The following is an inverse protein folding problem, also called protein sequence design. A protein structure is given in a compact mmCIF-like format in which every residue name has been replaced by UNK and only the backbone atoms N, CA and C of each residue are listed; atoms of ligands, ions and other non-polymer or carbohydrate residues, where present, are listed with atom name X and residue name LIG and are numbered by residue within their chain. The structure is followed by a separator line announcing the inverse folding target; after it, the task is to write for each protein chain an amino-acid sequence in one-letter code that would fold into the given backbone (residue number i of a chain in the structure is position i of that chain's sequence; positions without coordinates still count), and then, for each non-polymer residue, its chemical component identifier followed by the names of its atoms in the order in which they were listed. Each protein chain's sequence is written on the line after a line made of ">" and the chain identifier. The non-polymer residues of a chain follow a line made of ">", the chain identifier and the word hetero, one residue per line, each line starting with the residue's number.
data_IF_423808390577
#
_entry.id   IF_423808390577
#
_cell.length_a   1.000
_cell.length_b   1.000
_cell.length_c   1.000
_cell.angle_alpha   90.00
_cell.angle_beta   90.00
_cell.angle_gamma   90.00
#
_symmetry.space_group_name_H-M   'P 1'
#
loop_
_entity.id
_entity.type
_entity.pdbx_description
1 polymer ?
#
# COMPACT_ATOMS: atom_id res chain seq x y z
N UNK A 1 20.56 2.02 -22.32
CA UNK A 1 21.20 1.04 -21.38
C UNK A 1 22.26 1.71 -20.52
N UNK A 2 21.99 1.41 -19.00
CA UNK A 2 22.53 1.87 -17.50
C UNK A 2 24.23 1.86 -17.51
N UNK A 3 24.63 2.91 -17.73
CA UNK A 3 26.47 3.00 -17.47
C UNK A 3 27.29 2.59 -16.49
N UNK A 4 26.35 2.40 -15.37
CA UNK A 4 26.89 2.26 -14.00
C UNK A 4 25.99 1.39 -13.24
N UNK A 5 26.84 1.34 -11.84
CA UNK A 5 25.28 0.83 -10.45
C UNK A 5 24.55 1.65 -9.92
N UNK A 6 24.98 2.23 -10.29
CA UNK A 6 23.66 3.47 -9.48
C UNK A 6 22.51 3.92 -10.93
N UNK A 7 22.71 4.27 -11.81
CA UNK A 7 21.88 4.33 -13.45
C UNK A 7 21.04 2.91 -12.85
N UNK A 8 21.72 1.78 -12.74
CA UNK A 8 20.91 0.10 -12.72
C UNK A 8 19.91 0.64 -11.65
N UNK A 9 20.28 1.31 -10.20
CA UNK A 9 19.02 1.17 -9.20
C UNK A 9 18.07 1.55 -9.61
N UNK A 10 18.55 3.04 -9.84
CA UNK A 10 17.61 4.18 -10.57
C UNK A 10 16.47 3.19 -11.19
N UNK A 11 16.98 2.74 -12.00
CA UNK A 11 15.95 1.71 -13.32
C UNK A 11 14.96 1.06 -12.02
N UNK A 12 15.15 0.64 -11.55
CA UNK A 12 14.61 -0.48 -10.04
C UNK A 12 13.85 0.35 -9.37
N UNK A 13 14.09 1.14 -8.82
CA UNK A 13 13.39 2.31 -8.10
C UNK A 13 12.50 3.25 -8.87
N UNK A 14 12.68 3.15 -10.20
CA UNK A 14 11.57 3.75 -10.95
C UNK A 14 10.91 3.05 -11.32
N UNK A 15 10.73 2.22 -11.52
CA UNK A 15 9.88 0.61 -11.54
C UNK A 15 8.74 0.78 -10.12
N UNK A 16 9.56 0.29 -9.52
CA UNK A 16 9.06 0.52 -8.01
C UNK A 16 8.28 1.58 -7.46
N UNK A 17 8.59 2.58 -7.79
CA UNK A 17 7.65 3.86 -7.57
C UNK A 17 6.78 3.62 -8.26
N UNK A 18 6.23 3.07 -9.80
CA UNK A 18 5.03 3.05 -9.63
C UNK A 18 4.09 1.59 -9.65
N UNK A 19 4.97 0.49 -8.97
CA UNK A 19 4.08 -0.43 -9.03
C UNK A 19 3.47 -0.22 -7.82
N UNK A 20 4.17 0.25 -6.48
CA UNK A 20 3.55 1.08 -4.91
C UNK A 20 2.18 1.55 -5.11
N UNK A 21 1.98 2.46 -5.60
CA UNK A 21 0.71 3.35 -5.80
C UNK A 21 -0.11 2.49 -6.88
N UNK A 22 -0.07 1.29 -7.36
CA UNK A 22 -0.53 0.73 -8.13
C UNK A 22 -0.95 -0.48 -7.10
N UNK A 23 -0.68 -1.01 -6.79
CA UNK A 23 -0.65 -2.29 -5.47
C UNK A 23 -1.95 -1.67 -4.32
N UNK A 24 -1.22 -0.20 -3.78
CA UNK A 24 -2.21 0.25 -2.87
C UNK A 24 -3.57 0.55 -3.25
N UNK A 25 -3.41 1.14 -4.78
CA UNK A 25 -5.00 1.47 -5.50
C UNK A 25 -5.86 0.14 -5.26
N UNK A 26 -4.87 -0.64 -5.93
CA UNK A 26 -6.01 -2.13 -5.79
C UNK A 26 -6.29 -2.70 -4.60
N UNK A 27 -5.46 -2.53 -3.66
CA UNK A 27 -5.95 -2.89 -2.49
C UNK A 27 -7.03 -2.30 -1.52
N UNK A 28 -7.09 -0.71 -2.20
CA UNK A 28 -7.95 0.03 -1.12
C UNK A 28 -9.91 -0.51 -1.97
N UNK A 29 -9.51 -0.93 -3.32
CA UNK A 29 -10.20 -1.04 -4.24
C UNK A 29 -11.21 -2.66 -3.74
N UNK A 30 -10.26 -3.47 -3.31
CA UNK A 30 -10.73 -4.53 -2.92
C UNK A 30 -11.00 -4.79 -1.03
N UNK A 31 -10.66 -3.69 -0.31
CA UNK A 31 -11.01 -3.47 0.72
C UNK A 31 -12.48 -2.45 1.09
N UNK A 32 -12.59 -1.48 -0.20
CA UNK A 32 -14.24 -0.70 -0.28
C UNK A 32 -15.21 -1.99 -0.81
N UNK A 33 -14.92 -2.89 -1.84
CA UNK A 33 -15.74 -3.82 -2.35
C UNK A 33 -15.79 -5.31 -0.91
N UNK A 34 -15.17 -4.93 -0.26
CA UNK A 34 -14.98 -6.49 0.79
C UNK A 34 -16.30 -5.54 1.78
N UNK A 35 -15.92 -4.18 1.82
CA UNK A 35 -17.15 -3.44 2.94
C UNK A 35 -18.30 -3.38 2.39
N UNK A 36 -18.70 -3.38 1.31
CA UNK A 36 -19.82 -3.12 0.40
C UNK A 36 -20.41 -4.54 0.68
N UNK A 37 -19.98 -5.89 0.33
CA UNK A 37 -20.15 -7.40 -0.12
C UNK A 37 -20.67 -7.28 1.80
N UNK A 38 -20.00 -6.81 2.65
CA UNK A 38 -20.18 -7.24 3.98
C UNK A 38 -21.44 -6.44 4.92
N UNK A 39 -21.43 -5.57 4.58
CA UNK A 39 -22.54 -4.57 4.64
C UNK A 39 -23.85 -4.33 4.28
N UNK A 40 -23.27 -4.10 2.81
CA UNK A 40 -24.77 -3.98 2.07
C UNK A 40 -25.34 -5.25 1.20
N UNK A 41 -24.52 -5.47 0.46
CA UNK A 41 -25.67 -6.77 0.00
C UNK A 41 -25.37 -7.98 0.73
N UNK A 42 -25.02 -8.00 1.87
CA UNK A 42 -25.27 -9.29 2.68
C UNK A 42 -25.60 -8.60 4.38
N UNK A 43 -26.46 -8.20 4.41
CA UNK A 43 -26.61 -7.62 5.97
C UNK A 43 -27.81 -8.42 6.64
N UNK A 44 -26.81 -9.48 7.53
CA UNK A 44 -27.28 -10.55 8.12
C UNK A 44 -26.51 -11.22 8.20
N UNK A 45 -25.34 -11.12 7.34
CA UNK A 45 -24.54 -12.87 7.10
C UNK A 45 -23.11 -12.36 8.12
N UNK A 46 -23.30 -12.92 9.29
CA UNK A 46 -22.21 -12.57 10.43
C UNK A 46 -20.75 -12.91 9.89
N UNK A 47 -20.60 -14.31 9.04
CA UNK A 47 -19.53 -14.80 8.53
C UNK A 47 -19.29 -13.73 7.49
N UNK A 48 -20.00 -12.59 7.17
CA UNK A 48 -19.24 -12.22 6.10
C UNK A 48 -19.02 -10.50 6.45
N UNK A 49 -20.00 -10.48 7.77
CA UNK A 49 -19.69 -9.15 8.39
C UNK A 49 -18.18 -9.35 9.05
N UNK A 50 -17.84 -10.77 9.25
CA UNK A 50 -16.32 -10.76 10.35
C UNK A 50 -15.41 -11.08 9.23
N UNK A 51 -15.09 -11.52 8.43
CA UNK A 51 -14.56 -11.60 6.74
C UNK A 51 -14.16 -9.96 6.32
N UNK A 52 -15.60 -9.04 6.50
CA UNK A 52 -15.22 -7.81 6.41
C UNK A 52 -14.48 -7.01 7.34
N UNK A 53 -14.86 -7.53 8.61
CA UNK A 53 -14.17 -6.77 9.47
C UNK A 53 -12.36 -7.04 9.40
N UNK A 54 -11.76 -8.38 9.23
CA UNK A 54 -10.38 -9.06 8.73
C UNK A 54 -9.73 -7.86 7.62
N UNK A 55 -10.41 -8.04 6.70
CA UNK A 55 -10.17 -7.26 5.81
C UNK A 55 -10.26 -5.16 5.93
N UNK A 56 -11.20 -4.78 6.53
CA UNK A 56 -11.02 -3.63 7.21
C UNK A 56 -9.20 -3.46 8.02
N UNK A 57 -8.80 -4.42 8.85
CA UNK A 57 -7.71 -4.65 9.56
C UNK A 57 -6.48 -4.95 8.82
N UNK A 58 -6.67 -5.19 7.97
CA UNK A 58 -5.02 -5.72 7.04
C UNK A 58 -5.59 -4.29 5.89
N UNK A 59 -6.45 -3.85 5.57
CA UNK A 59 -6.51 -2.15 5.57
C UNK A 59 -5.47 -1.46 6.16
N UNK A 60 -5.68 -1.20 7.65
CA UNK A 60 -5.19 -0.64 8.06
C UNK A 60 -4.09 -0.88 8.49
N UNK A 61 -3.65 -1.79 8.12
CA UNK A 61 -2.15 -3.12 8.19
C UNK A 61 -1.44 -1.96 7.28
N UNK A 62 -1.86 -2.30 5.69
CA UNK A 62 -0.85 -1.50 4.94
C UNK A 62 -0.92 -0.03 4.51
N UNK A 63 -1.74 0.57 5.09
CA UNK A 63 -1.46 2.03 5.55
C UNK A 63 -0.66 2.63 6.17
N UNK A 64 -0.60 1.61 7.41
CA UNK A 64 0.34 2.44 7.86
C UNK A 64 1.67 1.85 7.53
N UNK A 65 1.89 0.48 7.32
CA UNK A 65 3.23 0.50 6.58
C UNK A 65 3.74 1.18 5.72
N UNK A 66 2.75 1.67 4.70
CA UNK A 66 3.55 2.75 3.40
C UNK A 66 3.73 3.41 4.31
N UNK A 67 2.80 4.39 4.87
CA UNK A 67 2.83 5.72 5.12
C UNK A 67 4.53 5.91 6.50
N UNK A 68 4.41 4.83 7.16
CA UNK A 68 5.71 4.63 7.65
C UNK A 68 6.91 3.94 7.08
N UNK A 69 7.12 3.53 6.05
CA UNK A 69 7.85 3.25 5.10
C UNK A 69 8.21 4.61 4.48
N UNK A 70 7.45 5.74 4.00
CA UNK A 70 7.95 7.01 2.97
C UNK A 70 8.53 7.90 4.68
N UNK A 71 7.62 7.66 5.78
CA UNK A 71 8.16 8.78 6.81
C UNK A 71 9.45 8.59 6.94
N UNK A 72 10.12 7.29 6.96
CA UNK A 72 11.34 6.37 7.49
C UNK A 72 12.41 7.17 6.13
N UNK A 73 11.82 7.33 4.80
CA UNK A 73 12.63 7.29 3.80
C UNK A 73 12.71 9.00 3.67
N UNK A 74 11.37 9.52 4.29
CA UNK A 74 11.87 11.55 4.25
C UNK A 74 12.64 11.47 4.92
N UNK A 75 12.97 10.99 6.35
CA UNK A 75 13.86 11.54 7.05
C UNK A 75 15.35 11.08 7.07
N UNK A 76 15.45 9.65 6.13
CA UNK A 76 16.64 9.42 5.64
C UNK A 76 17.15 10.57 4.79
N UNK A 77 16.13 10.77 3.73
CA UNK A 77 16.60 11.70 2.69
C UNK A 77 17.25 12.99 3.36
N UNK A 78 15.95 13.71 4.02
CA UNK A 78 16.41 14.94 4.59
C UNK A 78 17.88 14.71 5.90
N UNK A 79 18.07 13.48 6.33
CA UNK A 79 19.16 13.69 7.21
C UNK A 79 20.92 13.20 6.72
N UNK A 80 20.37 12.18 5.60
CA UNK A 80 21.59 11.65 4.89
C UNK A 80 22.26 12.42 3.65
N UNK A 81 20.92 12.92 2.45
CA UNK A 81 21.41 13.73 1.93
C UNK A 81 21.33 14.95 1.35
N UNK A 82 20.81 15.26 2.65
CA UNK A 82 20.44 16.79 3.05
C UNK A 82 19.84 17.92 1.44
N UNK A 83 18.51 16.97 1.26
CA UNK A 83 17.87 17.48 0.15
C UNK A 83 16.29 16.97 0.62
#
# INVERSE_FOLDING_TARGET
>A
MPRNFAELVDVFLSIISLIVPLIFSLALLVIIWKIIEAWVLNPGDQTKIDEGKQYALWGILVLVVMSGLWAIVGILRGSLFGV
#
